data_IF_174952617698
#
_entry.id   IF_174952617698
#
_cell.length_a   1.000
_cell.length_b   1.000
_cell.length_c   1.000
_cell.angle_alpha   90.00
_cell.angle_beta   90.00
_cell.angle_gamma   90.00
#
_symmetry.space_group_name_H-M   'P 1'
#
loop_
_entity.id
_entity.type
_entity.pdbx_description
1 polymer ?
#
# COMPACT_ATOMS: atom_id res chain seq x y z
N UNK A 1 -26.20 12.34 -16.22
CA UNK A 1 -27.02 12.72 -15.14
C UNK A 1 -26.32 12.17 -13.55
N UNK A 2 -26.42 13.40 -12.77
CA UNK A 2 -25.56 13.41 -11.54
C UNK A 2 -26.43 12.50 -10.94
N UNK A 3 -25.71 11.31 -10.63
CA UNK A 3 -26.19 10.47 -9.52
C UNK A 3 -26.22 10.70 -7.89
N UNK A 4 -27.08 10.68 -7.43
CA UNK A 4 -27.20 11.08 -6.27
C UNK A 4 -26.95 9.68 -5.13
N UNK A 5 -26.32 9.47 -4.57
CA UNK A 5 -26.32 8.59 -3.17
C UNK A 5 -27.43 8.83 -2.46
N UNK A 6 -28.64 7.99 -2.08
CA UNK A 6 -29.67 8.26 -1.49
C UNK A 6 -29.53 7.21 -0.51
N UNK A 7 -30.53 7.21 0.83
CA UNK A 7 -29.83 6.32 1.74
C UNK A 7 -28.95 4.98 2.04
N UNK A 8 -28.58 6.16 2.71
CA UNK A 8 -26.68 5.67 3.12
C UNK A 8 -26.74 4.62 4.04
N UNK A 9 -25.85 3.54 4.65
CA UNK A 9 -25.78 2.53 5.05
C UNK A 9 -24.42 2.67 5.74
N UNK A 10 -24.54 2.46 6.73
CA UNK A 10 -23.06 1.90 7.68
C UNK A 10 -22.98 0.29 7.38
N UNK A 11 -21.60 0.00 6.34
CA UNK A 11 -21.01 -1.95 5.89
C UNK A 11 -20.36 -2.01 7.42
N UNK A 12 -19.52 -1.15 7.83
CA UNK A 12 -18.93 -1.38 9.28
C UNK A 12 -18.65 -0.34 9.85
N UNK A 13 -18.83 -0.44 11.14
CA UNK A 13 -18.92 0.75 12.12
C UNK A 13 -17.88 0.49 13.63
N UNK A 14 -17.52 1.82 14.07
CA UNK A 14 -16.90 1.28 15.18
C UNK A 14 -15.38 1.07 14.89
N UNK A 15 -15.15 1.46 13.46
CA UNK A 15 -13.27 1.67 13.26
C UNK A 15 -12.45 2.46 13.47
N UNK A 16 -11.06 2.22 14.12
CA UNK A 16 -10.42 3.09 14.83
C UNK A 16 -10.06 4.32 14.40
N UNK A 17 -10.29 5.26 15.15
CA UNK A 17 -9.96 6.94 14.52
C UNK A 17 -9.45 7.68 15.77
N UNK A 18 -8.71 8.79 14.99
CA UNK A 18 -7.58 9.70 15.86
C UNK A 18 -8.79 10.37 17.51
N UNK A 19 -10.17 9.24 17.71
CA UNK A 19 -11.21 10.11 18.54
C UNK A 19 -10.86 8.90 19.55
N UNK A 20 -10.48 7.63 19.18
CA UNK A 20 -10.62 6.40 19.91
C UNK A 20 -10.20 6.15 21.12
N UNK A 21 -10.57 6.21 22.13
CA UNK A 21 -10.33 6.47 23.44
C UNK A 21 -9.04 5.44 24.07
N UNK A 22 -8.70 4.64 23.49
CA UNK A 22 -7.12 4.03 23.74
C UNK A 22 -5.98 4.22 23.06
N UNK A 23 -5.93 5.11 21.96
CA UNK A 23 -5.69 6.03 20.96
C UNK A 23 -4.97 7.26 21.96
N UNK A 24 -5.91 7.92 22.16
CA UNK A 24 -5.52 9.52 23.15
C UNK A 24 -5.19 10.34 21.67
N UNK A 25 -5.91 9.98 20.80
CA UNK A 25 -5.28 11.21 19.80
C UNK A 25 -4.22 11.01 19.17
N UNK A 26 -2.92 9.62 19.33
CA UNK A 26 -2.27 9.04 19.16
C UNK A 26 -2.02 8.48 17.54
N UNK A 27 -2.80 8.47 16.34
CA UNK A 27 -2.99 7.32 15.51
C UNK A 27 -2.10 7.97 13.79
N UNK A 28 -1.25 7.60 13.35
CA UNK A 28 -0.49 7.92 12.31
C UNK A 28 -1.16 7.48 11.19
N UNK A 29 -1.55 6.54 10.91
CA UNK A 29 -2.53 5.97 9.58
C UNK A 29 -4.01 5.91 9.43
N UNK A 30 -4.66 7.19 9.68
CA UNK A 30 -5.73 7.12 9.82
C UNK A 30 -6.88 7.23 8.68
N UNK A 31 -6.41 6.58 7.57
CA UNK A 31 -7.13 6.74 6.27
C UNK A 31 -7.31 5.06 6.28
N UNK A 32 -8.64 4.92 5.48
CA UNK A 32 -8.79 3.62 5.19
C UNK A 32 -9.81 3.46 3.91
N UNK A 33 -8.85 2.86 2.81
CA UNK A 33 -9.20 2.59 1.62
C UNK A 33 -10.04 1.42 1.55
N UNK A 34 -11.08 1.24 0.47
CA UNK A 34 -12.27 0.29 0.64
C UNK A 34 -12.16 0.10 -1.14
N UNK A 35 -12.31 -1.65 -1.08
CA UNK A 35 -12.80 -2.03 -2.39
C UNK A 35 -13.93 -2.99 -2.24
N UNK A 36 -14.16 -2.92 -3.83
CA UNK A 36 -15.51 -3.98 -3.51
C UNK A 36 -15.30 -4.85 -4.28
N UNK A 37 -15.47 -6.32 -4.08
CA UNK A 37 -15.41 -7.15 -4.96
C UNK A 37 -16.14 -7.97 -6.04
N UNK A 38 -16.28 -8.38 -6.97
CA UNK A 38 -16.77 -8.58 -8.04
C UNK A 38 -18.41 -9.18 -7.17
N UNK A 39 -17.86 -10.52 -6.22
CA UNK A 39 -19.19 -10.84 -5.07
C UNK A 39 -19.99 -9.82 -4.29
N UNK A 40 -19.52 -8.65 -4.60
CA UNK A 40 -20.02 -7.83 -3.58
C UNK A 40 -19.84 -7.62 -1.90
N UNK A 41 -18.50 -8.52 -1.72
CA UNK A 41 -17.91 -8.70 -0.60
C UNK A 41 -17.18 -6.77 -0.52
N UNK A 42 -17.11 -6.38 0.76
CA UNK A 42 -16.44 -5.20 0.99
C UNK A 42 -14.99 -5.36 1.63
N UNK A 43 -14.51 -4.92 1.00
CA UNK A 43 -12.61 -5.00 1.52
C UNK A 43 -12.36 -3.49 2.13
N UNK A 44 -11.66 -3.49 2.98
CA UNK A 44 -11.25 -2.02 4.00
C UNK A 44 -10.20 -2.32 5.01
N UNK A 45 -9.27 -1.50 4.16
CA UNK A 45 -7.87 -1.25 5.26
C UNK A 45 -7.90 -0.50 6.30
N UNK A 46 -7.19 -1.00 7.42
CA UNK A 46 -7.09 -0.43 8.89
C UNK A 46 -5.51 -0.28 8.70
N UNK A 47 -4.77 0.72 9.14
CA UNK A 47 -3.54 1.17 9.05
C UNK A 47 -3.15 1.18 10.53
N UNK A 48 -2.09 0.65 10.54
CA UNK A 48 -0.86 0.56 12.06
C UNK A 48 -1.28 2.12 13.09
N UNK A 49 -1.45 2.05 14.08
CA UNK A 49 -1.21 3.24 14.71
C UNK A 49 -0.20 4.10 14.99
N UNK A 50 0.84 3.50 14.54
CA UNK A 50 2.75 4.27 14.43
C UNK A 50 3.20 3.01 13.82
N UNK A 51 4.77 3.81 13.53
CA UNK A 51 5.63 3.07 13.16
C UNK A 51 5.57 1.61 13.23
N UNK A 52 6.11 1.71 14.45
CA UNK A 52 6.20 0.01 15.26
C UNK A 52 5.14 -0.18 16.49
N UNK A 53 3.93 -0.76 16.23
CA UNK A 53 2.89 -0.59 17.50
C UNK A 53 2.58 -2.40 17.48
N UNK A 54 3.70 -3.40 18.25
CA UNK A 54 3.23 -4.34 18.44
C UNK A 54 2.16 -5.01 19.45
N UNK A 55 1.56 -3.86 20.11
CA UNK A 55 0.20 -3.93 20.83
C UNK A 55 -1.15 -3.95 19.32
N UNK A 56 -1.19 -3.42 17.97
CA UNK A 56 -1.58 -3.40 17.03
C UNK A 56 -2.48 -4.86 16.89
N UNK A 57 -1.40 -5.89 16.73
CA UNK A 57 -1.52 -6.99 16.60
C UNK A 57 -2.55 -7.94 17.81
N UNK A 58 -3.05 -7.21 18.48
CA UNK A 58 -3.88 -7.89 19.63
C UNK A 58 -4.73 -6.95 19.68
N UNK A 59 -5.13 -5.45 19.23
CA UNK A 59 -5.85 -4.94 19.64
C UNK A 59 -7.36 -4.94 18.54
N UNK A 60 -8.46 -4.34 19.34
CA UNK A 60 -9.91 -4.53 18.83
C UNK A 60 -10.42 -2.92 18.71
N UNK A 61 -10.83 -2.58 17.83
CA UNK A 61 -10.39 -3.40 16.33
C UNK A 61 -9.04 -3.50 15.96
N UNK A 62 -8.77 -4.47 14.86
CA UNK A 62 -7.61 -5.01 14.90
C UNK A 62 -7.15 -3.98 13.79
N UNK A 63 -5.84 -3.77 13.96
CA UNK A 63 -5.13 -2.74 13.02
C UNK A 63 -3.87 -3.41 12.38
N UNK A 64 -3.41 -2.30 11.12
CA UNK A 64 -2.01 -3.33 9.99
C UNK A 64 -3.08 -4.88 9.43
N UNK A 65 -4.01 -3.93 9.00
CA UNK A 65 -5.27 -5.11 8.81
C UNK A 65 -5.66 -4.76 7.54
N UNK A 66 -6.00 -5.74 6.46
CA UNK A 66 -7.44 -5.43 6.07
C UNK A 66 -8.40 -6.47 6.60
N UNK A 67 -9.64 -6.00 6.23
CA UNK A 67 -10.75 -6.19 6.90
C UNK A 67 -11.82 -6.66 5.61
N UNK A 68 -12.85 -7.93 5.60
CA UNK A 68 -13.81 -8.34 4.86
C UNK A 68 -15.43 -8.28 5.56
N UNK A 69 -16.13 -7.54 4.93
CA UNK A 69 -17.35 -7.63 4.52
C UNK A 69 -18.57 -8.70 3.98
N UNK A 70 -18.39 -9.94 4.39
CA UNK A 70 -19.00 -10.96 3.53
C UNK A 70 -20.17 -9.97 2.65
N UNK A 71 -20.53 -11.12 1.21
CA UNK A 71 -21.70 -10.45 0.67
C UNK A 71 -22.70 -10.77 1.14
N UNK A 72 -23.29 -9.59 1.21
CA UNK A 72 -25.14 -9.45 1.86
C UNK A 72 -25.06 -8.73 3.18
N UNK A 73 -23.75 -8.65 3.54
CA UNK A 73 -23.54 -8.13 5.02
C UNK A 73 -22.83 -8.99 5.46
N UNK A 74 -22.66 -8.44 6.83
CA UNK A 74 -22.36 -9.46 8.66
C UNK A 74 -21.58 -8.35 8.94
N UNK A 75 -20.37 -9.26 10.26
CA UNK A 75 -19.59 -8.88 10.71
C UNK A 75 -18.41 -8.96 10.20
N UNK A 76 -17.43 -7.59 9.99
CA UNK A 76 -16.15 -7.47 9.15
C UNK A 76 -15.02 -8.58 10.10
N UNK A 77 -14.50 -9.45 9.13
CA UNK A 77 -13.64 -10.10 9.86
C UNK A 77 -11.87 -10.56 8.97
N UNK A 78 -10.71 -9.80 9.72
CA UNK A 78 -9.81 -9.76 9.30
C UNK A 78 -9.35 -11.11 7.89
N UNK A 79 -9.29 -10.69 6.42
CA UNK A 79 -8.79 -11.13 5.39
C UNK A 79 -7.28 -11.46 5.28
N UNK A 80 -6.65 -10.35 5.67
CA UNK A 80 -4.63 -10.04 5.89
C UNK A 80 -4.45 -9.17 7.24
N UNK A 81 -3.58 -9.83 7.68
CA UNK A 81 -2.54 -9.04 8.83
C UNK A 81 -1.48 -8.59 8.29
N UNK A 82 -0.41 -8.06 9.28
CA UNK A 82 0.90 -7.29 8.93
C UNK A 82 0.43 -6.18 7.88
N UNK A 83 -0.63 -5.88 7.68
CA UNK A 83 -0.63 -5.23 6.30
C UNK A 83 -0.43 -3.48 7.25
N UNK A 84 0.86 -2.98 7.48
CA UNK A 84 1.19 -1.38 8.17
C UNK A 84 0.46 -0.39 7.81
N UNK A 85 0.77 -0.38 6.22
CA UNK A 85 -0.78 0.95 5.96
C UNK A 85 -0.63 0.63 4.43
N UNK A 86 -1.97 -0.06 4.22
CA UNK A 86 -2.22 -0.80 2.96
C UNK A 86 -3.08 0.31 2.13
N UNK A 87 -2.60 1.56 2.11
CA UNK A 87 -3.82 2.33 1.32
C UNK A 87 -3.97 2.57 0.04
N UNK A 88 -3.43 1.63 -0.88
CA UNK A 88 -3.21 1.14 -2.03
C UNK A 88 -4.07 0.13 -1.94
N UNK A 89 -5.30 -0.37 -2.54
CA UNK A 89 -6.98 -0.95 -2.54
C UNK A 89 -6.95 -1.18 -3.36
N UNK A 90 -7.32 -2.38 -4.42
CA UNK A 90 -8.13 -2.56 -5.31
C UNK A 90 -8.39 -3.98 -5.65
N UNK A 91 -9.33 -4.07 -6.36
CA UNK A 91 -9.25 -5.54 -7.15
C UNK A 91 -8.82 -5.85 -8.18
N UNK A 92 -8.32 -6.77 -8.83
CA UNK A 92 -7.58 -7.17 -9.98
C UNK A 92 -8.63 -7.55 -10.93
N UNK A 93 -8.49 -7.73 -12.35
CA UNK A 93 -9.21 -8.15 -13.01
C UNK A 93 -9.86 -9.32 -12.94
N UNK A 94 -8.66 -10.51 -12.17
CA UNK A 94 -9.19 -11.69 -11.85
C UNK A 94 -9.69 -12.45 -10.70
N UNK A 95 -10.30 -10.92 -9.96
CA UNK A 95 -11.24 -10.86 -8.91
C UNK A 95 -10.78 -11.03 -7.67
N UNK A 96 -9.10 -11.07 -7.80
CA UNK A 96 -7.74 -11.13 -6.69
C UNK A 96 -8.11 -9.67 -6.18
N UNK A 97 -7.83 -9.60 -4.86
CA UNK A 97 -7.75 -8.36 -3.71
C UNK A 97 -6.11 -8.13 -3.93
N UNK A 98 -5.68 -7.10 -4.05
CA UNK A 98 -4.28 -6.20 -3.79
C UNK A 98 -3.97 -4.80 -3.16
N UNK A 99 -3.10 -5.07 -2.56
CA UNK A 99 -2.82 -3.47 -1.57
C UNK A 99 -1.32 -3.51 -2.34
N UNK A 100 -0.97 -2.14 -2.26
CA UNK A 100 0.35 -0.99 -2.40
C UNK A 100 0.28 -0.87 -0.40
N UNK A 101 1.24 -1.27 0.30
CA UNK A 101 1.76 -1.41 1.64
C UNK A 101 2.89 -0.11 1.48
N UNK A 102 2.77 0.90 2.80
CA UNK A 102 3.48 1.58 3.14
C UNK A 102 4.53 0.88 4.30
N UNK A 103 5.74 0.41 3.80
CA UNK A 103 6.05 -0.50 4.61
C UNK A 103 7.32 0.26 6.06
N UNK A 104 7.83 -0.54 7.02
CA UNK A 104 8.09 0.53 8.16
C UNK A 104 9.16 1.72 8.12
N UNK A 105 8.93 2.68 8.81
CA UNK A 105 10.41 4.09 9.11
C UNK A 105 10.85 3.43 9.62
N UNK A 106 12.97 3.67 9.32
CA UNK A 106 13.78 4.08 10.31
C UNK A 106 13.72 2.30 10.65
N UNK A 107 13.87 1.32 9.80
CA UNK A 107 14.41 -0.29 10.30
C UNK A 107 15.94 0.00 10.81
N UNK A 108 16.28 -0.86 11.45
CA UNK A 108 17.64 -0.89 11.46
C UNK A 108 18.15 -2.24 11.17
N UNK A 109 19.55 -1.81 10.85
CA UNK A 109 20.55 -2.98 10.00
C UNK A 109 20.42 -4.21 10.27
N UNK A 110 19.65 -4.91 9.73
CA UNK A 110 19.81 -6.71 10.37
C UNK A 110 20.94 -7.36 10.23
N UNK A 111 22.08 -7.05 9.38
CA UNK A 111 22.90 -8.41 9.74
C UNK A 111 24.12 -8.34 10.79
N UNK A 112 24.54 -9.47 11.17
CA UNK A 112 25.54 -9.54 12.24
C UNK A 112 26.91 -8.69 11.99
N UNK A 113 27.23 -7.73 13.05
CA UNK A 113 28.37 -6.51 12.57
C UNK A 113 28.14 -5.85 13.49
N UNK A 114 29.42 -4.62 13.60
CA UNK A 114 29.38 -3.52 14.15
C UNK A 114 27.91 -2.36 13.65
N UNK A 115 27.36 -2.78 12.98
CA UNK A 115 26.17 -2.12 12.27
C UNK A 115 24.45 -2.64 13.09
N UNK A 116 24.51 -3.96 13.69
CA UNK A 116 23.72 -4.97 14.09
C UNK A 116 22.72 -4.18 14.89
N UNK A 117 21.22 -3.77 14.54
CA UNK A 117 20.34 -3.21 15.20
C UNK A 117 20.90 -1.86 15.25
N UNK A 118 21.49 -1.00 14.51
CA UNK A 118 21.69 0.32 13.81
C UNK A 118 21.06 0.70 12.86
N UNK A 119 20.09 2.12 13.49
CA UNK A 119 19.24 2.46 12.11
C UNK A 119 20.44 3.45 11.75
N UNK A 120 21.10 3.43 10.19
CA UNK A 120 22.04 3.65 9.36
C UNK A 120 21.34 4.54 8.21
N UNK A 121 21.90 5.67 7.66
CA UNK A 121 20.83 6.00 6.50
C UNK A 121 21.16 5.62 5.48
N UNK A 122 22.17 4.97 5.20
CA UNK A 122 22.18 4.02 3.60
C UNK A 122 21.33 2.63 3.45
N UNK A 123 21.03 2.30 4.65
CA UNK A 123 20.04 1.11 4.77
C UNK A 123 18.90 1.36 4.59
N UNK A 124 18.54 2.21 5.67
CA UNK A 124 16.97 3.21 5.62
C UNK A 124 16.51 3.42 4.40
N UNK A 125 17.75 4.18 3.63
CA UNK A 125 17.29 4.52 2.17
C UNK A 125 16.73 3.66 1.61
N UNK A 126 17.37 2.75 1.28
CA UNK A 126 17.01 1.24 0.74
C UNK A 126 16.31 0.34 1.20
N UNK A 127 16.10 0.11 2.21
CA UNK A 127 14.93 -0.54 2.92
C UNK A 127 13.58 -0.15 4.48
N UNK A 128 12.91 -1.18 4.12
CA UNK A 128 12.07 -2.15 3.50
C UNK A 128 12.08 -1.45 1.99
N UNK A 129 11.93 -2.13 0.66
CA UNK A 129 10.84 -1.85 -0.44
C UNK A 129 9.59 -2.01 0.08
N UNK A 130 8.97 -0.81 -0.76
CA UNK A 130 7.71 -0.56 -0.29
C UNK A 130 6.81 -2.19 -1.08
N UNK A 131 5.28 -2.95 -1.04
CA UNK A 131 5.06 -3.85 -1.30
C UNK A 131 4.03 -3.77 -1.64
N UNK A 132 4.01 -4.91 -2.83
CA UNK A 132 2.96 -4.63 -3.74
C UNK A 132 2.26 -5.94 -3.80
N UNK A 133 1.22 -6.58 -2.84
CA UNK A 133 0.80 -7.88 -2.26
C UNK A 133 -0.36 -8.37 -3.05
N UNK A 134 -0.42 -9.20 -3.52
CA UNK A 134 -1.66 -10.09 -3.92
C UNK A 134 -2.26 -10.67 -2.49
N UNK A 135 -3.56 -10.70 -2.22
CA UNK A 135 -4.07 -10.86 -0.65
C UNK A 135 -5.01 -11.97 -0.67
N UNK A 136 -4.80 -12.88 -0.04
CA UNK A 136 -6.05 -13.98 0.35
C UNK A 136 -6.23 -14.08 1.46
N UNK A 137 -7.33 -14.72 1.81
CA UNK A 137 -7.62 -15.49 3.67
C UNK A 137 -6.49 -16.00 4.19
N UNK A 138 -6.53 -15.15 5.35
CA UNK A 138 -5.75 -15.44 6.43
C UNK A 138 -3.97 -14.96 6.16
N UNK A 139 -3.77 -14.23 4.85
CA UNK A 139 -2.15 -13.86 4.54
C UNK A 139 -1.48 -12.96 5.53
N UNK A 140 -0.66 -13.26 5.34
CA UNK A 140 0.26 -12.34 6.60
C UNK A 140 1.38 -11.59 5.82
N UNK A 141 1.63 -10.13 5.87
CA UNK A 141 2.61 -9.34 4.96
C UNK A 141 3.98 -8.75 6.38
N UNK A 142 3.68 -9.71 7.36
CA UNK A 142 5.11 -9.91 8.44
C UNK A 142 5.07 -8.58 9.26
N UNK A 143 4.42 -7.27 8.88
CA UNK A 143 4.38 -6.07 10.10
C UNK A 143 4.04 -6.03 11.33
N UNK A 144 4.35 -5.87 12.55
CA UNK A 144 5.57 -5.28 12.87
C UNK A 144 7.16 -6.24 13.12
N UNK A 145 6.65 -7.49 12.94
CA UNK A 145 7.50 -8.47 13.39
C UNK A 145 8.80 -9.17 11.88
N UNK A 146 8.67 -8.71 10.78
CA UNK A 146 9.30 -8.74 9.33
C UNK A 146 8.94 -7.88 8.70
N UNK A 147 10.29 -7.73 7.91
CA UNK A 147 10.50 -6.71 7.43
C UNK A 147 10.56 -7.32 5.74
N UNK A 148 10.47 -6.68 4.29
CA UNK A 148 10.90 -7.51 3.32
C UNK A 148 12.11 -6.61 2.63
N UNK A 149 12.88 -7.89 2.22
CA UNK A 149 14.44 -7.61 1.46
C UNK A 149 14.27 -7.66 0.22
N UNK A 150 15.48 -7.23 -0.48
CA UNK A 150 15.49 -7.52 -2.12
C UNK A 150 14.47 -7.31 -3.16
N UNK A 151 14.11 -7.26 -4.03
CA UNK A 151 13.06 -7.45 -5.47
C UNK A 151 14.15 -6.93 -6.63
N UNK A 152 13.16 -7.01 -7.52
CA UNK A 152 11.87 -5.86 -7.37
C UNK A 152 10.71 -6.87 -7.41
N UNK A 153 10.90 -8.32 -7.54
CA UNK A 153 9.63 -9.41 -7.31
C UNK A 153 10.17 -10.38 -6.79
N UNK A 154 9.22 -10.91 -5.97
CA UNK A 154 9.39 -12.17 -5.11
C UNK A 154 10.16 -12.23 -3.89
N UNK A 155 9.71 -10.93 -3.30
CA UNK A 155 10.52 -10.81 -2.20
C UNK A 155 10.76 -11.39 -1.13
N UNK A 156 11.58 -12.49 -0.48
CA UNK A 156 11.50 -12.84 1.15
C UNK A 156 11.40 -11.53 2.30
N UNK A 157 10.78 -12.65 3.42
CA UNK A 157 10.47 -11.45 4.51
C UNK A 157 12.23 -11.94 5.12
N UNK A 158 12.86 -11.04 5.68
CA UNK A 158 13.73 -10.89 6.87
C UNK A 158 12.75 -10.59 8.10
N UNK A 159 13.80 -11.45 9.05
CA UNK A 159 13.34 -10.93 10.51
C UNK A 159 13.80 -9.60 10.72
N UNK A 160 12.23 -8.83 11.42
CA UNK A 160 13.01 -7.41 12.15
C UNK A 160 13.74 -7.79 13.99
N UNK A 161 15.17 -7.14 13.78
CA UNK A 161 15.78 -7.16 14.92
C UNK A 161 15.40 -6.53 16.18
N UNK A 162 14.00 -5.85 16.42
CA UNK A 162 14.11 -5.09 17.72
C UNK A 162 12.87 -5.63 17.79
N UNK A 163 11.71 -6.12 17.23
CA UNK A 163 10.88 -6.48 17.37
C UNK A 163 10.76 -8.70 16.98
N UNK A 164 11.47 -9.03 16.59
CA UNK A 164 11.35 -10.30 16.41
C UNK A 164 12.69 -10.85 16.63
N UNK A 165 13.87 -10.73 17.01
CA UNK A 165 15.42 -11.09 17.24
C UNK A 165 15.46 -12.36 17.27
N UNK A 166 14.67 -13.05 17.95
CA UNK A 166 15.17 -14.28 17.98
C UNK A 166 14.30 -15.35 16.82
N UNK A 167 13.30 -14.33 16.10
CA UNK A 167 12.13 -14.77 15.65
C UNK A 167 10.97 -15.78 15.98
N UNK A 168 10.68 -16.13 17.18
CA UNK A 168 10.00 -16.47 18.16
C UNK A 168 8.42 -16.00 18.00
N UNK A 169 8.36 -14.57 17.62
CA UNK A 169 6.79 -13.60 17.09
C UNK A 169 5.98 -14.58 15.85
N UNK A 170 7.17 -14.20 15.04
CA UNK A 170 6.88 -15.36 13.74
C UNK A 170 7.62 -15.23 12.94
N UNK A 171 7.23 -16.88 12.50
CA UNK A 171 8.48 -17.29 11.33
C UNK A 171 8.38 -16.78 10.12
N UNK A 172 8.98 -15.53 9.85
CA UNK A 172 9.05 -14.84 8.65
C UNK A 172 9.75 -15.21 7.50
N UNK A 173 10.69 -16.50 7.41
CA UNK A 173 10.71 -18.02 6.39
C UNK A 173 9.75 -18.49 5.98
N UNK A 174 8.68 -18.48 6.51
CA UNK A 174 8.02 -19.30 6.28
C UNK A 174 6.44 -18.47 5.59
N UNK A 175 6.52 -17.72 5.33
CA UNK A 175 5.56 -16.30 4.94
C UNK A 175 6.39 -16.36 3.68
N UNK A 176 4.75 -16.14 2.46
CA UNK A 176 4.98 -16.28 1.25
C UNK A 176 5.74 -15.10 0.52
N UNK A 177 6.57 -15.51 -0.50
CA UNK A 177 7.12 -13.93 -1.04
C UNK A 177 6.24 -12.96 -0.86
N UNK A 178 6.50 -11.61 -1.39
CA UNK A 178 5.69 -10.41 -2.19
C UNK A 178 5.85 -10.33 -3.31
N UNK A 179 4.56 -10.39 -4.15
CA UNK A 179 4.67 -10.65 -5.77
C UNK A 179 5.29 -9.25 -6.36
N UNK A 180 4.97 -8.01 -5.94
CA UNK A 180 6.26 -6.87 -6.67
C UNK A 180 6.74 -6.11 -5.43
N UNK A 181 7.56 -5.03 -5.50
CA UNK A 181 7.75 -4.02 -5.14
C UNK A 181 7.86 -2.50 -5.69
N UNK A 182 8.11 -1.28 -5.14
CA UNK A 182 8.55 -0.12 -5.19
C UNK A 182 10.12 0.14 -4.23
N UNK A 183 10.55 1.19 -5.10
CA UNK A 183 11.34 1.85 -3.92
C UNK A 183 11.30 2.05 -2.54
N UNK A 184 12.10 1.78 -1.91
CA UNK A 184 11.96 2.34 -0.19
C UNK A 184 11.11 3.57 0.03
N UNK A 185 10.64 3.66 0.81
CA UNK A 185 9.71 4.93 1.10
C UNK A 185 9.58 5.92 -0.57
N UNK A 186 8.91 4.65 -1.15
CA UNK A 186 8.33 5.60 -2.48
C UNK A 186 6.84 6.17 -1.82
N UNK A 187 5.99 5.38 -0.80
CA UNK A 187 4.56 5.69 -0.40
C UNK A 187 3.56 5.80 -1.27
N UNK A 188 3.32 3.90 -1.45
CA UNK A 188 2.52 3.98 -2.43
C UNK A 188 0.82 4.29 -1.44
N UNK A 189 -0.03 5.10 -2.37
CA UNK A 189 -1.27 5.45 -1.63
C UNK A 189 -2.45 5.21 -2.42
N UNK A 190 -2.56 5.24 -4.14
CA UNK A 190 -3.60 4.41 -4.42
C UNK A 190 -2.79 3.48 -5.67
N UNK A 191 -4.33 2.10 -5.88
CA UNK A 191 -3.84 1.39 -6.46
C UNK A 191 -5.11 1.29 -7.29
N UNK A 192 -4.87 0.84 -8.55
CA UNK A 192 -6.28 0.16 -9.50
C UNK A 192 -5.81 -0.19 -10.74
N UNK A 193 -7.06 -1.12 -11.32
CA UNK A 193 -6.18 -1.61 -12.27
C UNK A 193 -6.92 -1.35 -13.90
N UNK A 194 -5.96 -1.72 -14.96
CA UNK A 194 -6.82 -1.15 -16.18
C UNK A 194 -6.39 -2.31 -16.88
N UNK A 195 -8.12 -2.90 -17.37
CA UNK A 195 -8.31 -4.42 -18.77
C UNK A 195 -8.43 -3.82 -19.67
N UNK A 196 -7.79 -2.92 -21.18
CA UNK A 196 -8.39 -2.37 -22.36
C UNK A 196 -9.07 -1.35 -22.57
N UNK A 197 -8.80 -0.78 -21.41
CA UNK A 197 -9.33 0.97 -21.61
C UNK A 197 -8.45 2.16 -22.27
N UNK A 198 -7.01 1.69 -22.13
CA UNK A 198 -6.01 2.10 -22.13
C UNK A 198 -4.84 1.42 -23.79
N UNK A 199 -4.60 2.11 -24.42
CA UNK A 199 -3.70 1.79 -25.94
C UNK A 199 -2.55 1.04 -25.32
N UNK A 200 -2.57 -0.30 -25.79
CA UNK A 200 -0.58 -0.34 -25.69
C UNK A 200 0.12 0.27 -25.73
N UNK A 201 1.02 0.20 -24.37
CA UNK A 201 1.45 -0.63 -23.89
C UNK A 201 0.43 -1.07 -22.75
N UNK A 202 0.05 -0.05 -22.19
CA UNK A 202 -1.03 0.21 -21.18
C UNK A 202 -2.32 -0.68 -20.85
N UNK A 203 -2.91 -0.75 -22.09
CA UNK A 203 -3.61 -1.73 -22.29
C UNK A 203 -4.53 -2.66 -20.93
N UNK A 204 -3.04 -3.25 -20.48
CA UNK A 204 -3.52 -4.14 -18.85
C UNK A 204 -2.62 -4.04 -18.25
N UNK A 205 -2.72 -3.96 -16.60
CA UNK A 205 -2.14 -3.71 -15.51
C UNK A 205 -2.27 -2.44 -14.40
N UNK A 206 -1.87 -2.75 -13.66
CA UNK A 206 -1.88 -1.97 -12.73
C UNK A 206 -0.95 -0.29 -12.62
N UNK A 207 -1.88 0.79 -11.95
CA UNK A 207 -1.81 1.62 -11.58
C UNK A 207 -1.71 2.30 -10.49
N UNK A 208 -0.64 2.42 -10.16
CA UNK A 208 -0.11 3.03 -8.72
C UNK A 208 0.12 4.34 -8.26
N UNK A 209 -0.37 4.98 -7.50
CA UNK A 209 0.22 6.66 -7.63
C UNK A 209 1.18 6.71 -6.11
N UNK A 210 1.78 7.46 -6.62
CA UNK A 210 3.25 7.45 -5.51
C UNK A 210 3.54 8.32 -5.00
N UNK A 211 3.45 8.88 -3.91
CA UNK A 211 3.17 9.96 -3.62
C UNK A 211 4.76 10.90 -2.74
N UNK A 212 6.04 9.55 -3.39
CA UNK A 212 6.80 10.65 -3.07
C UNK A 212 7.75 10.36 -1.62
N UNK A 213 9.26 10.07 -1.47
CA UNK A 213 9.43 9.82 0.05
C UNK A 213 9.75 10.95 0.50
N UNK A 214 9.62 10.87 2.37
CA UNK A 214 9.71 11.93 3.25
C UNK A 214 11.05 11.70 4.08
N UNK A 215 11.39 10.37 4.16
CA UNK A 215 12.13 9.63 5.19
C UNK A 215 13.32 9.07 4.34
N UNK A 216 14.18 9.91 3.26
CA UNK A 216 15.20 9.68 2.07
C UNK A 216 15.86 10.56 1.76
N UNK A 217 17.29 10.27 1.75
CA UNK A 217 17.89 11.04 1.39
C UNK A 217 18.64 10.89 -0.01
N UNK A 218 18.88 11.10 -1.52
CA UNK A 218 18.18 12.17 -2.21
C UNK A 218 16.42 11.10 -2.09
N UNK A 219 15.60 12.38 -1.74
CA UNK A 219 13.96 12.03 -2.07
C UNK A 219 14.02 11.17 -2.79
N UNK A 220 13.28 9.86 -3.10
CA UNK A 220 12.47 9.08 -4.27
C UNK A 220 11.26 10.22 -4.50
N UNK A 221 11.20 11.05 -5.81
CA UNK A 221 10.22 11.57 -6.96
C UNK A 221 8.75 10.47 -6.39
N UNK A 222 7.72 11.82 -6.27
CA UNK A 222 6.72 11.24 -6.69
C UNK A 222 6.19 10.43 -8.44
N UNK A 223 5.25 9.97 -8.25
CA UNK A 223 5.10 9.34 -9.56
C UNK A 223 3.49 8.86 -9.94
N UNK A 224 3.33 8.49 -10.82
CA UNK A 224 2.34 7.32 -11.38
C UNK A 224 2.83 5.82 -11.72
N UNK A 225 3.41 4.66 -10.97
CA UNK A 225 3.80 3.81 -11.46
C UNK A 225 2.74 3.32 -12.44
N UNK A 226 2.93 1.82 -13.31
CA UNK A 226 2.25 1.24 -13.81
C UNK A 226 2.76 -0.22 -14.05
N UNK A 227 2.32 -1.60 -13.78
CA UNK A 227 2.81 -2.86 -13.64
C UNK A 227 2.23 -3.50 -14.65
N UNK A 228 2.31 -3.80 -15.56
CA UNK A 228 1.89 -4.86 -16.82
C UNK A 228 1.31 -6.48 -15.65
N UNK A 229 -0.21 -6.33 -16.30
CA UNK A 229 -0.47 -7.18 -15.63
C UNK A 229 -0.74 -8.54 -16.52
N UNK A 230 -0.53 -9.40 -16.71
CA UNK A 230 -1.02 -10.50 -17.23
C UNK A 230 -0.68 -12.16 -16.25
N UNK A 231 -1.83 -12.87 -16.62
CA UNK A 231 -2.42 -13.88 -16.25
C UNK A 231 -2.77 -14.02 -14.52
N UNK A 232 -2.45 -13.08 -13.43
CA UNK A 232 -2.92 -13.37 -12.46
C UNK A 232 -1.49 -12.52 -11.84
N UNK A 233 -0.56 -11.82 -12.78
CA UNK A 233 0.56 -11.54 -11.73
C UNK A 233 0.94 -9.99 -12.60
N UNK A 234 2.28 -9.63 -11.11
CA UNK A 234 2.42 -7.72 -12.07
C UNK A 234 3.74 -8.59 -12.68
N UNK A 235 3.88 -7.95 -13.71
CA UNK A 235 5.34 -7.45 -14.28
C UNK A 235 6.30 -6.01 -13.46
N UNK A 236 7.28 -5.65 -14.54
CA UNK A 236 8.21 -5.33 -14.30
C UNK A 236 7.71 -3.19 -13.71
N UNK A 237 7.85 -2.76 -12.72
CA UNK A 237 7.50 -1.31 -12.75
C UNK A 237 8.01 -0.14 -13.67
N UNK A 238 6.94 0.20 -14.13
CA UNK A 238 6.95 1.41 -15.03
C UNK A 238 7.19 2.85 -14.63
N UNK A 239 7.73 3.89 -14.80
CA UNK A 239 7.14 4.93 -14.50
C UNK A 239 5.67 5.75 -16.20
N UNK A 240 5.04 5.85 -15.45
CA UNK A 240 3.71 6.30 -16.34
C UNK A 240 3.82 7.97 -16.49
N UNK A 241 3.64 8.30 -15.25
CA UNK A 241 3.81 10.16 -15.36
C UNK A 241 5.16 10.21 -14.18
N UNK A 242 5.58 10.89 -14.45
CA UNK A 242 7.09 11.62 -13.65
C UNK A 242 7.03 13.03 -13.58
N UNK A 243 8.00 13.78 -13.03
CA UNK A 243 8.21 15.19 -13.27
C UNK A 243 8.22 15.91 -12.83
N UNK A 244 7.16 15.44 -11.01
CA UNK A 244 6.26 16.02 -9.80
C UNK A 244 7.55 16.96 -9.35
N UNK A 245 8.59 16.71 -9.40
CA UNK A 245 10.13 17.34 -8.40
C UNK A 245 10.81 17.55 -9.64
N UNK A 246 11.71 18.27 -8.65
CA UNK A 246 12.91 19.36 -9.60
C UNK A 246 14.15 18.53 -9.51
N UNK A 247 15.47 18.33 -10.18
CA UNK A 247 16.43 18.14 -9.93
C UNK A 247 17.10 18.68 -8.24
N UNK A 248 16.33 19.54 -8.05
CA UNK A 248 16.88 19.64 -6.86
C UNK A 248 16.05 19.70 -5.58
N UNK A 249 15.33 18.63 -6.15
CA UNK A 249 13.96 17.56 -5.13
C UNK A 249 12.40 18.73 -4.86
N UNK A 250 12.67 19.68 -5.13
CA UNK A 250 11.56 20.91 -4.65
C UNK A 250 10.25 20.01 -5.81
N UNK A 251 9.43 19.62 -4.84
CA UNK A 251 7.93 19.41 -5.36
C UNK A 251 6.48 20.14 -5.56
N UNK A 252 6.68 20.17 -7.05
CA UNK A 252 4.84 20.86 -7.34
C UNK A 252 3.99 20.14 -7.35
N UNK A 253 3.85 18.94 -7.12
CA UNK A 253 3.03 17.82 -6.86
C UNK A 253 3.54 16.06 -6.36
N UNK A 254 2.17 15.55 -5.47
CA UNK A 254 2.67 14.05 -4.96
C UNK A 254 1.07 13.74 -5.62
N UNK A 255 1.03 12.92 -6.94
CA UNK A 255 0.17 11.52 -6.76
C UNK A 255 -0.13 10.38 -5.65
N UNK A 256 -1.52 10.70 -5.72
CA UNK A 256 -2.33 9.87 -4.84
C UNK A 256 -2.98 8.75 -5.46
N UNK A 257 -3.69 8.63 -6.21
CA UNK A 257 -4.41 7.90 -7.06
C UNK A 257 -4.50 8.32 -8.64
N UNK A 258 -4.24 6.87 -9.40
CA UNK A 258 -4.41 7.15 -10.83
C UNK A 258 -6.07 6.06 -11.19
N UNK A 259 -6.79 6.42 -11.97
CA UNK A 259 -7.84 5.99 -12.12
C UNK A 259 -8.34 6.08 -13.93
N UNK A 260 -8.78 5.22 -15.10
CA UNK A 260 -9.39 5.51 -15.98
C UNK A 260 -10.42 5.87 -16.04
N UNK A 261 -10.66 6.92 -16.71
CA UNK A 261 -12.02 6.90 -16.95
C UNK A 261 -13.02 6.77 -18.15
N UNK A 262 -13.91 6.97 -17.85
CA UNK A 262 -15.19 6.82 -19.12
C UNK A 262 -14.53 7.43 -20.29
N UNK A 263 -13.43 8.12 -20.75
CA UNK A 263 -12.99 8.96 -21.86
C UNK A 263 -11.63 8.09 -22.47
N UNK A 264 -11.41 7.03 -21.67
CA UNK A 264 -9.69 6.73 -21.65
C UNK A 264 -8.87 7.02 -21.06
N UNK A 265 -9.33 8.40 -20.70
CA UNK A 265 -7.82 9.34 -20.12
C UNK A 265 -7.95 8.45 -18.70
N UNK A 266 -6.16 8.75 -18.05
CA UNK A 266 -6.27 8.33 -16.80
C UNK A 266 -5.93 9.68 -15.85
N UNK A 267 -6.86 9.59 -15.00
CA UNK A 267 -7.19 10.65 -13.89
C UNK A 267 -6.11 10.83 -12.72
N UNK A 268 -5.60 11.55 -12.57
CA UNK A 268 -4.59 11.57 -11.19
C UNK A 268 -5.00 12.65 -10.45
N UNK A 269 -5.31 12.27 -9.08
CA UNK A 269 -5.47 13.16 -7.90
C UNK A 269 -4.31 13.33 -7.13
N UNK A 270 -4.07 14.82 -6.94
CA UNK A 270 -3.23 15.66 -5.88
C UNK A 270 -3.31 16.18 -4.65
N UNK A 271 -3.17 15.69 -3.51
CA UNK A 271 -3.76 16.27 -2.81
C UNK A 271 -2.70 17.43 -2.38
N UNK A 272 -1.56 17.72 -2.67
CA UNK A 272 -0.20 18.75 -2.37
C UNK A 272 -0.85 20.00 -2.89
N UNK A 273 -1.19 19.46 -4.22
CA UNK A 273 -1.22 20.54 -5.45
C UNK A 273 -2.91 20.89 -5.72
N UNK A 274 -3.72 20.33 -4.66
CA UNK A 274 -5.12 20.44 -4.61
C UNK A 274 -5.94 20.62 -6.14
N UNK A 275 -5.33 19.26 -6.94
CA UNK A 275 -5.67 19.02 -8.30
C UNK A 275 -6.09 17.75 -9.25
N UNK A 276 -6.56 17.49 -9.65
CA UNK A 276 -7.11 16.37 -10.95
C UNK A 276 -6.47 16.59 -12.02
N UNK A 277 -5.25 16.04 -12.33
CA UNK A 277 -4.62 15.87 -13.92
C UNK A 277 -5.54 14.84 -14.81
N UNK A 278 -5.50 15.60 -15.72
CA UNK A 278 -5.83 14.41 -16.96
C UNK A 278 -4.78 14.10 -17.95
N UNK A 279 -4.76 12.76 -17.89
CA UNK A 279 -3.41 12.31 -18.69
C UNK A 279 -4.51 11.54 -20.08
N UNK A 280 -3.95 11.89 -21.80
CA UNK A 280 -5.20 11.36 -22.26
C UNK A 280 -3.76 11.06 -23.80
N UNK A 281 -3.53 10.02 -24.53
CA UNK A 281 -2.96 10.09 -25.31
C UNK A 281 -3.18 11.59 -26.44
N UNK A 282 -2.32 12.04 -27.10
CA UNK A 282 -2.24 13.17 -27.97
C UNK A 282 -3.52 12.60 -29.50
N UNK A 283 -4.01 13.87 -29.37
CA UNK A 283 -5.27 13.55 -30.61
C UNK A 283 -3.88 13.30 -31.77
#
# INVERSE_FOLDING_TARGET
GAGAATNPRTVAGGLPDDRSPDLRGAYSHVLKSVAVGPDGAVYFSIGSTGNISEEDRSATPPRATVMRVPPGGGPAEPFATGVRNGTGLAVAPDGALWTANNGRDNVPFPEPGPSYGQVIPEYVGENPPEQIAKLTPGRELGWPYCNNEGGPADLPFIRDVQTNPDGDRLDCAALPPVEQSMGAHSAPLGLSFVDGELPAPYAQGALVGVHGSWNRQPPRAPEVSFYPWRNGDLGDQQTLVGGFQTEESSRWGRPVAAVVGPDGAVYITDDAADAIYRLAPPD
#
